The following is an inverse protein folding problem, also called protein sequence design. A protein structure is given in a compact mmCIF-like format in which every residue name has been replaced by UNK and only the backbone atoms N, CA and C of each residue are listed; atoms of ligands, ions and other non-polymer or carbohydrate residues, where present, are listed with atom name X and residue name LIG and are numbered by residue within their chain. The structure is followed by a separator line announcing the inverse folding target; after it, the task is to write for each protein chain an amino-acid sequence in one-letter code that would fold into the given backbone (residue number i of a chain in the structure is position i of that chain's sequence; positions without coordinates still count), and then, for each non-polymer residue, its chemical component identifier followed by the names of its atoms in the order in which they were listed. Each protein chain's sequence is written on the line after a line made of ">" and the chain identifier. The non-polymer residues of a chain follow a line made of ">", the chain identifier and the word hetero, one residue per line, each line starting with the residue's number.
data_IF_327647775125
#
_entry.id   IF_327647775125
#
_cell.length_a   1.000
_cell.length_b   1.000
_cell.length_c   1.000
_cell.angle_alpha   90.00
_cell.angle_beta   90.00
_cell.angle_gamma   90.00
#
_symmetry.space_group_name_H-M   'P 1'
#
loop_
_entity.id
_entity.type
_entity.pdbx_description
1 polymer ?
#
# COMPACT_ATOMS: atom_id res chain seq x y z
N UNK A 1 23.45 1.98 -13.53
CA UNK A 1 22.24 0.80 -13.92
C UNK A 1 21.42 0.71 -12.59
N UNK A 2 19.83 0.92 -12.37
CA UNK A 2 19.42 0.62 -11.59
C UNK A 2 19.10 -0.80 -10.92
N UNK A 3 19.12 -0.92 -9.53
CA UNK A 3 18.82 -1.99 -8.97
C UNK A 3 17.73 -1.72 -7.77
N UNK A 4 16.63 -2.72 -7.44
CA UNK A 4 16.35 -3.11 -6.12
C UNK A 4 16.90 -4.08 -5.28
N UNK A 5 17.45 -3.92 -4.13
CA UNK A 5 17.92 -4.74 -3.37
C UNK A 5 17.26 -5.10 -2.17
N UNK A 6 16.80 -6.29 -1.85
CA UNK A 6 15.76 -6.47 -0.69
C UNK A 6 16.93 -7.49 0.43
N UNK A 7 16.57 -6.94 1.56
CA UNK A 7 17.71 -7.59 2.39
C UNK A 7 16.92 -7.76 3.34
N UNK A 8 16.95 -9.37 3.69
CA UNK A 8 16.05 -9.90 4.72
C UNK A 8 16.75 -10.90 5.44
N UNK A 9 18.27 -10.99 5.39
CA UNK A 9 18.86 -11.77 6.42
C UNK A 9 18.26 -11.95 8.08
N UNK A 10 18.08 -10.54 8.36
CA UNK A 10 17.90 -10.20 9.73
C UNK A 10 16.10 -10.59 9.96
N UNK A 11 15.70 -11.28 10.93
CA UNK A 11 14.56 -11.23 11.25
C UNK A 11 13.64 -10.55 11.77
N UNK A 12 14.50 -9.64 12.13
CA UNK A 12 14.06 -8.52 12.67
C UNK A 12 13.73 -7.27 12.12
N UNK A 13 14.05 -7.27 10.80
CA UNK A 13 13.70 -6.18 9.78
C UNK A 13 13.77 -6.50 8.68
N UNK A 14 12.88 -5.99 7.26
CA UNK A 14 13.10 -6.08 6.50
C UNK A 14 13.27 -4.50 5.41
N UNK A 15 14.26 -5.15 4.50
CA UNK A 15 14.80 -3.53 4.15
C UNK A 15 14.82 -3.68 2.50
N UNK A 16 14.50 -2.64 1.82
CA UNK A 16 14.23 -2.47 0.48
C UNK A 16 15.00 -1.45 0.02
N UNK A 17 16.01 -1.46 -0.67
CA UNK A 17 16.69 -0.25 -1.15
C UNK A 17 16.79 -0.36 -2.87
N UNK A 18 16.24 1.08 -3.48
CA UNK A 18 16.86 1.73 -5.07
C UNK A 18 17.78 2.13 -5.16
N UNK A 19 18.93 1.63 -5.68
CA UNK A 19 20.61 2.11 -6.24
C UNK A 19 20.83 2.60 -7.78
N UNK A 20 21.25 3.04 -7.80
CA UNK A 20 21.19 3.88 -9.07
C UNK A 20 23.27 3.38 -9.13
N UNK A 21 23.62 1.90 -9.81
CA UNK A 21 25.45 2.00 -9.08
C UNK A 21 25.28 1.58 -7.71
N UNK A 22 26.29 2.32 -7.24
CA UNK A 22 26.10 2.45 -6.08
C UNK A 22 25.33 3.47 -4.78
N UNK A 23 24.90 4.19 -5.80
CA UNK A 23 24.46 5.23 -4.75
C UNK A 23 22.79 4.74 -4.58
N UNK A 24 22.75 4.81 -3.26
CA UNK A 24 21.19 5.23 -2.85
C UNK A 24 20.40 5.82 -3.33
N UNK A 25 19.30 5.79 -3.81
CA UNK A 25 18.01 6.62 -4.32
C UNK A 25 16.90 6.47 -3.14
N UNK A 26 16.63 5.23 -2.77
CA UNK A 26 15.30 5.20 -1.94
C UNK A 26 16.01 4.10 -1.05
N UNK A 27 15.16 4.24 0.56
CA UNK A 27 15.14 3.09 1.40
C UNK A 27 13.38 2.90 1.94
N UNK A 28 13.33 1.78 2.11
CA UNK A 28 12.29 1.44 3.23
C UNK A 28 12.51 0.39 3.86
N UNK A 29 11.89 0.37 4.97
CA UNK A 29 12.09 -0.35 6.37
C UNK A 29 11.40 -0.65 7.13
N UNK A 30 11.15 -2.33 6.84
CA UNK A 30 10.09 -2.62 8.02
C UNK A 30 10.27 -3.75 9.07
N UNK A 31 10.71 -3.32 9.81
CA UNK A 31 10.79 -3.82 11.50
C UNK A 31 9.84 -4.69 12.10
N UNK A 32 10.05 -5.88 12.32
CA UNK A 32 9.39 -6.90 13.54
C UNK A 32 7.96 -6.75 14.51
N UNK A 33 6.88 -6.82 14.42
CA UNK A 33 6.14 -6.00 15.43
C UNK A 33 5.82 -4.69 15.14
N UNK A 34 6.04 -3.83 14.35
CA UNK A 34 5.53 -2.53 13.73
C UNK A 34 5.27 -2.38 12.45
N UNK A 35 4.14 -3.49 12.10
CA UNK A 35 3.94 -3.75 11.12
C UNK A 35 2.95 -2.63 10.63
N UNK A 36 2.68 -2.25 9.45
CA UNK A 36 1.91 -1.13 9.34
C UNK A 36 0.62 -2.04 8.51
N UNK A 37 -0.69 -1.64 9.75
CA UNK A 37 -2.02 -2.71 9.17
C UNK A 37 -2.98 -1.53 8.53
N UNK A 38 -2.61 -0.49 8.14
CA UNK A 38 -3.13 0.32 6.85
C UNK A 38 -3.44 -0.60 5.97
N UNK A 39 -4.24 0.02 5.07
CA UNK A 39 -5.43 -1.22 3.99
C UNK A 39 -5.62 -3.13 4.46
N UNK A 40 -5.19 -3.31 5.42
CA UNK A 40 -5.14 -4.61 5.82
C UNK A 40 -6.98 -4.66 5.57
N UNK A 41 -7.30 -5.95 5.19
CA UNK A 41 -8.97 -6.28 5.03
C UNK A 41 -9.20 -7.40 6.57
N UNK A 42 -10.08 -7.15 7.08
CA UNK A 42 -10.74 -8.11 8.12
C UNK A 42 -12.63 -8.38 7.83
N UNK A 43 -12.49 -10.00 8.37
CA UNK A 43 -14.00 -9.84 8.83
C UNK A 43 -14.28 -8.88 10.44
N UNK A 44 -15.01 -8.52 10.28
CA UNK A 44 -15.39 -8.22 11.68
C UNK A 44 -16.71 -8.34 12.29
N UNK A 45 -17.16 -8.03 13.36
CA UNK A 45 -18.49 -7.52 14.08
C UNK A 45 -18.79 -6.57 14.19
N UNK A 46 -19.91 -6.54 14.11
CA UNK A 46 -20.83 -5.06 14.84
C UNK A 46 -21.02 -5.20 16.20
N UNK A 47 -20.53 -5.01 17.14
CA UNK A 47 -20.12 -4.69 18.47
C UNK A 47 -21.41 -3.85 19.53
N UNK A 48 -21.44 -2.50 18.47
CA UNK A 48 -22.02 -1.40 19.07
C UNK A 48 -22.61 -0.55 17.98
N UNK A 49 -24.21 0.07 17.87
CA UNK A 49 -24.17 1.12 16.98
C UNK A 49 -24.60 2.26 17.66
N UNK A 50 -23.57 3.31 17.39
CA UNK A 50 -23.82 4.78 18.06
C UNK A 50 -24.62 5.55 17.18
N UNK A 51 -25.75 5.98 17.32
CA UNK A 51 -26.39 6.68 16.17
C UNK A 51 -26.34 7.96 16.64
N UNK A 52 -24.97 8.67 17.83
CA UNK A 52 -24.84 10.09 17.34
C UNK A 52 -24.04 10.27 17.19
N UNK A 53 -22.58 9.42 16.34
CA UNK A 53 -21.80 9.64 16.27
C UNK A 53 -21.79 9.24 14.49
N UNK A 54 -23.26 8.85 14.29
CA UNK A 54 -23.48 8.28 12.95
C UNK A 54 -22.50 7.03 12.28
N UNK A 55 -22.07 5.97 13.75
CA UNK A 55 -21.13 5.00 13.19
C UNK A 55 -21.29 3.77 13.83
N UNK A 56 -20.61 2.66 13.88
CA UNK A 56 -20.76 1.70 14.63
C UNK A 56 -19.36 0.98 15.05
N UNK A 57 -19.21 0.31 16.15
CA UNK A 57 -17.95 -0.17 16.84
C UNK A 57 -17.83 -1.97 16.45
N UNK A 58 -16.42 -2.28 15.43
CA UNK A 58 -16.35 -3.10 15.02
C UNK A 58 -15.16 -4.29 15.77
N UNK A 59 -15.46 -5.06 16.37
CA UNK A 59 -14.80 -6.30 16.95
C UNK A 59 -13.60 -6.70 15.45
N UNK A 60 -12.42 -6.48 15.03
CA UNK A 60 -12.01 -7.37 13.74
C UNK A 60 -10.59 -7.79 13.81
N UNK A 61 -10.90 -8.79 15.60
CA UNK A 61 -9.67 -9.62 15.84
C UNK A 61 -8.15 -8.32 16.67
N UNK A 62 -8.67 -7.16 16.77
CA UNK A 62 -7.49 -6.72 17.27
C UNK A 62 -8.40 -6.10 18.80
N UNK A 63 -7.01 -5.36 19.87
CA UNK A 63 -7.53 -5.17 21.23
C UNK A 63 -8.60 -4.63 20.84
N UNK A 64 -8.45 -2.74 20.52
CA UNK A 64 -9.61 -1.81 20.68
C UNK A 64 -9.95 -2.18 18.64
N UNK A 65 -11.27 -2.01 19.66
CA UNK A 65 -12.93 -1.54 18.38
C UNK A 65 -12.42 -0.91 17.66
N UNK A 66 -12.44 -1.36 16.00
CA UNK A 66 -12.26 -0.01 14.80
C UNK A 66 -13.56 0.69 14.77
N UNK A 67 -13.22 2.10 14.33
CA UNK A 67 -14.50 2.74 13.91
C UNK A 67 -14.90 2.86 12.71
N UNK A 68 -16.32 2.27 12.74
CA UNK A 68 -16.57 2.58 11.29
C UNK A 68 -18.25 3.33 10.87
N UNK A 69 -17.54 4.37 9.84
CA UNK A 69 -18.85 5.66 10.00
C UNK A 69 -20.06 4.99 8.66
N UNK A 70 -21.30 5.79 8.60
CA UNK A 70 -22.14 4.83 8.52
C UNK A 70 -22.08 4.92 6.85
N UNK A 71 -21.09 6.36 6.56
CA UNK A 71 -21.36 6.66 5.05
C UNK A 71 -20.37 5.99 4.65
N UNK A 72 -19.19 4.98 5.04
CA UNK A 72 -18.61 4.23 4.86
C UNK A 72 -18.98 3.16 4.62
N UNK A 73 -20.29 2.89 4.61
CA UNK A 73 -21.17 1.21 5.09
C UNK A 73 -21.48 0.88 3.46
N UNK A 74 -21.11 0.07 2.99
CA UNK A 74 -21.78 -0.54 1.40
C UNK A 74 -22.83 -0.87 1.72
N UNK A 75 -23.84 -0.42 0.74
CA UNK A 75 -25.63 -1.05 0.29
C UNK A 75 -25.94 -2.35 0.80
N UNK A 76 -25.10 -3.12 0.53
CA UNK A 76 -25.27 -4.20 0.50
C UNK A 76 -25.38 -4.87 1.72
N UNK A 77 -24.85 -4.69 2.70
CA UNK A 77 -24.76 -4.67 4.06
C UNK A 77 -26.13 -4.09 5.01
N UNK A 78 -27.06 -3.22 4.33
CA UNK A 78 -28.11 -2.79 4.94
C UNK A 78 -29.44 -4.21 4.60
N UNK A 79 -30.33 -3.86 6.42
CA UNK A 79 -31.35 -4.57 5.95
C UNK A 79 -32.06 -4.30 4.43
N UNK A 80 -32.97 -5.72 4.24
CA UNK A 80 -33.89 -5.69 3.32
C UNK A 80 -35.04 -5.16 3.82
N UNK A 81 -35.47 -3.84 2.23
CA UNK A 81 -36.43 -3.26 2.55
C UNK A 81 -35.81 -1.23 3.43
N UNK A 82 -35.01 -1.46 3.73
CA UNK A 82 -34.15 -0.08 3.69
C UNK A 82 -34.33 0.70 2.65
N UNK A 83 -35.14 2.18 2.80
CA UNK A 83 -34.76 3.14 1.96
C UNK A 83 -33.22 3.88 1.91
N UNK A 84 -32.27 3.50 1.58
CA UNK A 84 -30.83 3.78 1.23
C UNK A 84 -30.54 5.57 0.85
N UNK A 85 -31.93 6.39 0.97
CA UNK A 85 -32.13 7.95 0.52
C UNK A 85 -31.89 8.43 1.87
N UNK A 86 -32.82 7.54 3.19
CA UNK A 86 -33.29 8.01 4.01
C UNK A 86 -33.01 6.89 5.27
N UNK A 87 -32.23 6.02 5.13
CA UNK A 87 -32.10 5.04 6.04
C UNK A 87 -30.60 5.87 7.47
N UNK A 88 -31.07 5.44 8.92
CA UNK A 88 -30.18 5.89 9.82
C UNK A 88 -29.70 4.60 10.04
N UNK A 89 -28.55 4.45 10.18
CA UNK A 89 -27.33 3.61 11.28
C UNK A 89 -28.41 2.31 11.92
N UNK A 90 -29.13 2.98 12.68
CA UNK A 90 -30.01 1.98 13.10
C UNK A 90 -30.78 1.00 12.42
N UNK A 91 -31.49 1.78 11.71
CA UNK A 91 -32.25 0.88 10.78
C UNK A 91 -31.31 0.03 9.63
N UNK A 92 -30.63 0.29 9.18
CA UNK A 92 -29.65 0.01 8.52
C UNK A 92 -28.89 -1.23 8.84
N UNK A 93 -28.58 -1.37 10.09
CA UNK A 93 -27.96 -2.48 10.80
C UNK A 93 -27.91 -3.18 11.41
N UNK A 94 -27.09 -4.12 12.41
CA UNK A 94 -27.79 -4.69 13.62
C UNK A 94 -25.78 -5.34 14.01
N UNK A 95 -26.44 -5.14 15.60
CA UNK A 95 -25.50 -5.66 16.68
C UNK A 95 -25.08 -6.97 16.56
N UNK A 96 -23.51 -7.94 16.27
CA UNK A 96 -23.59 -9.05 15.78
C UNK A 96 -23.38 -9.78 14.36
N UNK A 97 -23.59 -8.26 13.48
CA UNK A 97 -23.55 -8.53 12.06
C UNK A 97 -22.04 -8.94 11.89
N UNK A 98 -21.27 -9.15 10.85
CA UNK A 98 -20.45 -9.50 10.20
C UNK A 98 -20.46 -8.58 9.29
N UNK A 99 -19.03 -8.21 8.98
CA UNK A 99 -18.97 -7.12 7.72
C UNK A 99 -17.52 -7.14 7.52
N UNK A 100 -17.41 -7.48 6.30
CA UNK A 100 -15.84 -6.99 5.28
C UNK A 100 -15.88 -5.72 5.63
N UNK A 101 -14.18 -5.30 6.59
CA UNK A 101 -13.93 -3.93 6.66
C UNK A 101 -12.41 -4.14 6.33
N UNK A 102 -11.72 -2.33 5.32
CA UNK A 102 -10.96 -2.27 5.54
C UNK A 102 -10.29 -1.21 6.02
N UNK A 103 -8.63 -1.37 6.70
CA UNK A 103 -8.51 -0.16 7.90
C UNK A 103 -7.75 0.85 6.79
N UNK A 104 -8.79 1.82 6.99
CA UNK A 104 -8.64 3.47 6.16
C UNK A 104 -7.30 3.93 6.82
N UNK A 105 -7.29 4.16 8.28
CA UNK A 105 -6.49 5.12 9.34
C UNK A 105 -5.95 4.41 10.28
N UNK A 106 -5.09 3.78 10.76
CA UNK A 106 -4.48 3.28 11.46
C UNK A 106 -4.87 3.72 13.19
N UNK A 107 -4.58 2.81 14.66
CA UNK A 107 -4.85 3.34 15.53
C UNK A 107 -3.87 4.56 16.18
N UNK A 108 -4.26 5.94 16.70
CA UNK A 108 -3.49 7.21 16.58
C UNK A 108 -4.06 7.11 18.51
N UNK A 109 -2.82 6.81 19.48
CA UNK A 109 -2.80 7.05 20.59
C UNK A 109 -4.11 6.42 21.32
N UNK A 110 -5.20 7.39 21.60
CA UNK A 110 -6.69 6.35 22.54
C UNK A 110 -7.71 5.95 21.71
N UNK A 111 -7.17 6.33 20.09
CA UNK A 111 -8.83 6.34 19.54
C UNK A 111 -8.28 4.78 18.41
N UNK A 112 -9.44 3.77 18.74
CA UNK A 112 -9.30 2.83 17.34
C UNK A 112 -9.02 2.63 15.62
N UNK A 113 -8.99 2.11 15.19
CA UNK A 113 -8.85 2.47 13.78
C UNK A 113 -9.82 2.54 13.08
N UNK A 114 -9.60 3.46 12.18
CA UNK A 114 -10.86 3.99 11.00
C UNK A 114 -11.08 2.99 9.96
N UNK A 115 -12.28 2.78 9.82
CA UNK A 115 -12.31 1.17 8.95
C UNK A 115 -13.45 2.03 8.01
N UNK A 116 -13.22 1.21 6.68
CA UNK A 116 -13.98 1.69 5.49
C UNK A 116 -14.80 -0.05 5.36
N UNK A 117 -16.13 -0.68 4.48
CA UNK A 117 -16.26 -1.65 4.45
C UNK A 117 -16.10 -0.97 2.58
N UNK A 118 -16.08 0.07 2.01
CA UNK A 118 -15.41 -0.02 0.72
C UNK A 118 -14.29 -0.52 0.52
N UNK A 119 -14.14 -1.80 0.39
CA UNK A 119 -12.91 -2.31 -0.19
C UNK A 119 -12.24 -1.73 -1.64
N UNK A 120 -10.90 -1.12 -1.09
CA UNK A 120 -9.49 -0.55 -2.43
C UNK A 120 -8.40 -1.41 -2.12
N UNK A 121 -8.23 -2.16 -3.52
CA UNK A 121 -6.69 -2.89 -3.65
C UNK A 121 -6.22 -2.10 -4.91
N UNK A 122 -5.04 -1.74 -4.13
CA UNK A 122 -4.22 -0.63 -5.09
C UNK A 122 -3.39 -2.10 -5.80
N UNK A 123 -3.31 -1.28 -7.21
CA UNK A 123 -2.41 -2.22 -8.21
C UNK A 123 -1.20 -1.56 -8.77
N UNK A 124 -0.76 -1.76 -9.88
CA UNK A 124 0.41 -0.87 -10.04
C UNK A 124 -0.12 0.38 -10.94
N UNK A 125 -1.21 0.43 -11.87
CA UNK A 125 -1.61 1.49 -12.35
C UNK A 125 -3.07 2.00 -12.06
N UNK A 126 -3.45 0.65 -11.73
CA UNK A 126 -4.94 0.79 -11.17
C UNK A 126 -5.42 0.69 -9.65
N UNK A 127 -6.50 1.89 -9.28
CA UNK A 127 -6.74 0.85 -7.64
C UNK A 127 -8.49 0.20 -8.01
N UNK A 128 -8.30 -0.86 -7.54
CA UNK A 128 -10.06 -1.61 -8.18
C UNK A 128 -10.82 -1.63 -6.54
N UNK A 129 -12.00 -0.74 -6.82
CA UNK A 129 -12.88 -0.74 -5.64
C UNK A 129 -14.11 -1.83 -6.05
N UNK A 130 -14.12 -3.23 -5.63
CA UNK A 130 -14.52 -3.63 -6.03
C UNK A 130 -16.24 -4.16 -5.13
N UNK A 131 -16.23 -2.95 -4.19
CA UNK A 131 -18.08 -3.01 -3.71
C UNK A 131 -18.22 -1.45 -3.98
N UNK A 132 -17.76 -0.33 -4.75
CA UNK A 132 -18.42 0.70 -4.95
C UNK A 132 -18.22 1.44 -6.32
N UNK A 133 -19.11 0.93 -7.09
CA UNK A 133 -19.52 1.41 -8.63
C UNK A 133 -19.33 2.87 -8.53
N UNK A 134 -19.22 4.06 -7.71
CA UNK A 134 -19.05 5.21 -7.60
C UNK A 134 -17.85 5.76 -7.01
N UNK A 135 -17.12 4.92 -7.20
CA UNK A 135 -15.34 4.65 -6.43
C UNK A 135 -14.65 5.69 -7.79
N UNK A 136 -14.72 5.40 -8.86
CA UNK A 136 -13.83 5.49 -10.17
C UNK A 136 -13.28 6.81 -10.29
N UNK A 137 -12.39 6.69 -11.49
CA UNK A 137 -11.90 7.70 -12.22
C UNK A 137 -10.33 7.86 -12.39
N UNK A 138 -9.83 9.07 -12.52
CA UNK A 138 -8.57 9.15 -12.91
C UNK A 138 -7.84 10.15 -11.61
N UNK A 139 -6.75 9.76 -11.54
CA UNK A 139 -6.50 10.56 -10.15
C UNK A 139 -5.87 12.17 -10.45
N UNK A 140 -6.13 12.73 -8.80
CA UNK A 140 -6.31 13.99 -9.20
C UNK A 140 -4.87 15.17 -9.79
N UNK A 141 -3.78 14.42 -9.78
CA UNK A 141 -2.41 14.69 -10.16
C UNK A 141 -2.23 14.42 -11.37
N UNK A 142 -3.18 13.55 -12.37
CA UNK A 142 -3.22 13.73 -13.73
C UNK A 142 -3.80 14.81 -14.33
N UNK A 143 -3.72 15.91 -15.34
CA UNK A 143 -4.21 16.74 -15.83
C UNK A 143 -4.23 17.07 -17.67
N UNK A 144 -5.20 17.31 -17.98
CA UNK A 144 -4.46 17.98 -19.48
C UNK A 144 -4.71 16.75 -20.33
N UNK A 145 -4.02 16.58 -21.67
CA UNK A 145 -4.38 15.35 -22.35
C UNK A 145 -4.24 14.05 -21.40
N UNK A 146 -3.11 14.05 -20.95
CA UNK A 146 -2.59 12.25 -20.45
C UNK A 146 -4.08 12.34 -19.37
N UNK A 147 -5.00 12.72 -18.83
CA UNK A 147 -5.78 12.95 -18.00
C UNK A 147 -7.26 12.17 -19.20
N UNK A 148 -6.84 12.67 -20.46
CA UNK A 148 -8.17 12.30 -21.43
C UNK A 148 -7.73 11.20 -21.57
N UNK A 149 -6.54 10.80 -22.36
CA UNK A 149 -5.76 9.71 -23.00
C UNK A 149 -5.92 8.63 -22.34
N UNK A 150 -5.64 8.83 -20.73
CA UNK A 150 -5.67 7.34 -19.64
C UNK A 150 -7.28 7.48 -19.72
N UNK A 151 -8.27 8.04 -19.36
CA UNK A 151 -9.59 8.04 -19.32
C UNK A 151 -10.37 7.14 -20.09
N UNK A 152 -9.87 7.64 -21.52
CA UNK A 152 -9.99 6.70 -23.06
C UNK A 152 -9.82 5.26 -23.37
N UNK A 153 -8.19 5.40 -22.58
CA UNK A 153 -8.22 4.06 -22.46
C UNK A 153 -8.71 3.08 -21.12
N UNK A 154 -8.59 4.04 -20.00
CA UNK A 154 -9.66 2.75 -18.93
C UNK A 154 -11.04 2.28 -19.51
N UNK A 155 -12.05 3.25 -20.05
CA UNK A 155 -13.20 2.93 -20.39
C UNK A 155 -13.28 1.94 -21.70
N UNK A 156 -11.85 1.67 -22.08
CA UNK A 156 -12.27 0.03 -22.72
C UNK A 156 -11.50 -1.61 -22.03
N UNK A 157 -11.51 -1.16 -20.65
CA UNK A 157 -10.83 -2.20 -19.60
C UNK A 157 -12.30 -3.01 -19.71
N UNK A 158 -12.25 -4.11 -19.26
CA UNK A 158 -13.62 -5.25 -19.00
C UNK A 158 -13.47 -5.44 -17.55
N UNK A 159 -14.27 -4.19 -17.14
CA UNK A 159 -15.30 -4.49 -16.06
C UNK A 159 -16.00 -4.54 -15.31
N UNK A 160 -15.97 -5.52 -14.89
CA UNK A 160 -17.43 -6.31 -13.90
C UNK A 160 -18.35 -5.20 -13.25
N UNK A 161 -19.78 -5.12 -14.20
CA UNK A 161 -21.05 -3.97 -13.47
C UNK A 161 -20.98 -4.10 -11.74
N UNK A 162 -20.72 -2.72 -11.38
CA UNK A 162 -21.07 -2.73 -9.80
C UNK A 162 -20.01 -2.56 -9.48
N UNK A 163 -18.69 -2.60 -10.19
CA UNK A 163 -17.32 -2.45 -9.57
C UNK A 163 -16.65 -1.35 -10.15
N UNK A 164 -15.33 -0.86 -10.03
CA UNK A 164 -15.21 0.56 -10.39
C UNK A 164 -13.56 0.53 -9.84
N UNK A 165 -12.62 1.70 -11.11
CA UNK A 165 -11.34 1.42 -10.80
C UNK A 165 -10.79 3.09 -10.89
N UNK A 166 -10.16 3.46 -10.07
CA UNK A 166 -9.48 4.54 -9.99
C UNK A 166 -8.01 4.12 -10.90
N UNK A 167 -7.38 5.05 -12.05
CA UNK A 167 -6.06 5.17 -12.30
C UNK A 167 -5.26 5.99 -12.18
N UNK A 168 -4.13 5.53 -11.52
CA UNK A 168 -3.24 6.09 -10.42
C UNK A 168 -2.37 6.90 -11.43
N UNK A 169 -1.35 7.27 -11.15
CA UNK A 169 -0.36 8.54 -12.30
C UNK A 169 0.79 7.40 -12.53
N UNK A 170 0.89 6.49 -12.31
CA UNK A 170 1.71 5.66 -12.69
C UNK A 170 1.12 5.03 -14.41
N UNK A 171 -0.07 4.97 -14.47
CA UNK A 171 -0.73 4.66 -15.80
C UNK A 171 -0.72 4.90 -16.73
N UNK A 172 0.00 6.82 -16.79
CA UNK A 172 0.57 7.56 -17.80
C UNK A 172 0.90 6.49 -18.78
N UNK A 173 0.63 6.88 -19.73
CA UNK A 173 1.52 6.20 -21.16
C UNK A 173 1.42 4.80 -21.16
N UNK A 174 0.44 4.17 -20.52
CA UNK A 174 0.41 2.54 -20.41
C UNK A 174 -0.93 2.05 -21.46
N UNK A 175 -0.47 0.91 -22.02
CA UNK A 175 -1.64 0.50 -23.12
C UNK A 175 -2.83 -0.20 -22.45
N UNK A 176 -4.09 -0.29 -23.01
CA UNK A 176 -5.08 -1.38 -22.70
C UNK A 176 -4.55 -2.14 -22.28
N UNK A 177 -3.62 -3.19 -22.86
CA UNK A 177 -3.35 -4.50 -22.22
C UNK A 177 -2.90 -4.81 -21.04
N UNK A 178 -1.82 -3.62 -20.49
CA UNK A 178 -0.84 -3.36 -19.68
C UNK A 178 -2.14 -3.48 -18.29
N UNK A 179 -3.20 -2.42 -18.82
CA UNK A 179 -4.12 -1.91 -17.43
C UNK A 179 -4.91 -2.85 -17.19
N UNK A 180 -5.35 -3.96 -18.41
CA UNK A 180 -6.09 -5.15 -18.00
C UNK A 180 -5.11 -6.13 -17.55
N UNK A 181 -4.13 -6.34 -17.71
CA UNK A 181 -3.18 -7.10 -16.93
C UNK A 181 -3.26 -7.22 -15.10
N UNK A 182 -3.59 -5.40 -14.91
CA UNK A 182 -3.43 -5.03 -13.63
C UNK A 182 -4.76 -5.43 -12.84
N UNK A 183 -5.17 -5.26 -13.76
CA UNK A 183 -7.17 -5.29 -13.50
C UNK A 183 -7.28 -6.78 -13.43
N UNK A 184 -6.59 -7.87 -14.41
CA UNK A 184 -7.25 -8.85 -13.67
C UNK A 184 -6.18 -9.59 -12.59
N UNK A 185 -5.13 -9.20 -12.40
CA UNK A 185 -4.63 -9.57 -11.42
C UNK A 185 -5.13 -8.69 -9.72
N UNK A 186 -6.03 -7.97 -9.81
CA UNK A 186 -6.93 -7.12 -8.84
C UNK A 186 -8.19 -8.08 -8.91
N UNK A 187 -8.67 -8.26 -9.72
CA UNK A 187 -9.96 -9.29 -9.72
C UNK A 187 -9.74 -10.95 -9.46
N UNK A 188 -8.16 -11.05 -9.20
CA UNK A 188 -8.07 -12.24 -9.13
C UNK A 188 -8.10 -12.84 -7.12
N UNK A 189 -7.31 -11.33 -6.73
CA UNK A 189 -6.92 -10.95 -5.51
C UNK A 189 -8.48 -10.55 -5.12
N UNK A 190 -9.23 -10.17 -5.37
CA UNK A 190 -10.55 -9.74 -4.68
C UNK A 190 -11.43 -11.07 -4.57
N UNK A 191 -11.50 -12.13 -5.77
CA UNK A 191 -11.86 -13.39 -5.60
C UNK A 191 -11.10 -13.97 -4.35
N UNK A 192 -9.79 -13.99 -4.03
CA UNK A 192 -9.26 -14.67 -2.86
C UNK A 192 -9.92 -14.58 -1.75
N UNK A 193 -9.56 -12.77 -1.20
CA UNK A 193 -9.94 -12.38 -0.60
C UNK A 193 -11.76 -12.70 -0.50
N UNK A 194 -12.55 -12.15 -1.31
CA UNK A 194 -13.97 -12.79 -0.59
C UNK A 194 -14.11 -14.09 -0.58
N UNK A 195 -13.30 -15.10 -1.00
CA UNK A 195 -13.47 -16.76 -0.58
C UNK A 195 -12.80 -16.65 0.65
N UNK A 196 -11.61 -16.33 0.80
CA UNK A 196 -11.35 -16.31 2.67
C UNK A 196 -12.26 -15.66 3.75
N UNK A 197 -12.82 -14.42 3.20
CA UNK A 197 -13.76 -13.58 4.21
C UNK A 197 -15.06 -14.61 4.51
N UNK A 198 -15.50 -15.24 3.26
CA UNK A 198 -16.71 -16.92 3.51
C UNK A 198 -16.20 -17.88 4.70
N UNK A 199 -15.00 -17.91 4.27
CA UNK A 199 -14.27 -19.01 5.34
C UNK A 199 -14.70 -19.62 6.59
N UNK A 200 -14.33 -18.56 7.39
CA UNK A 200 -14.80 -18.65 8.63
C UNK A 200 -15.93 -17.66 9.59
N UNK A 201 -16.56 -17.52 10.54
CA UNK A 201 -17.12 -16.81 11.05
C UNK A 201 -16.18 -15.77 12.13
N UNK A 202 -17.00 -14.62 12.79
CA UNK A 202 -16.64 -14.07 13.52
C UNK A 202 -15.40 -13.31 13.00
N UNK A 203 -14.37 -12.85 13.87
CA UNK A 203 -13.19 -11.62 13.42
C UNK A 203 -12.06 -12.50 13.38
N UNK A 204 -11.05 -11.91 12.10
CA UNK A 204 -10.53 -12.67 11.39
C UNK A 204 -9.91 -12.10 10.88
N UNK A 205 -8.35 -11.60 10.37
CA UNK A 205 -7.38 -11.09 8.91
C UNK A 205 -7.66 -11.79 7.97
N UNK A 206 -8.53 -11.52 7.06
CA UNK A 206 -8.69 -11.62 5.26
C UNK A 206 -7.24 -11.71 4.79
N UNK A 207 -6.88 -10.41 4.41
CA UNK A 207 -6.09 -9.92 3.72
C UNK A 207 -4.94 -9.06 4.61
N UNK A 208 -3.42 -9.58 4.74
CA UNK A 208 -2.18 -8.60 5.10
C UNK A 208 -1.80 -7.74 3.76
N UNK A 209 -2.04 -6.54 3.71
CA UNK A 209 -1.50 -5.76 2.72
C UNK A 209 -0.15 -5.59 2.67
N UNK A 210 0.41 -5.41 4.18
CA UNK A 210 1.55 -5.47 4.59
C UNK A 210 3.14 -5.30 4.54
N UNK A 211 2.94 -6.50 3.09
CA UNK A 211 4.01 -7.09 2.69
C UNK A 211 4.73 -6.25 1.71
N UNK A 212 5.90 -5.35 2.44
CA UNK A 212 6.79 -4.03 2.26
C UNK A 212 7.48 -5.30 0.85
N UNK A 213 7.76 -6.66 0.42
CA UNK A 213 7.93 -6.71 -0.77
C UNK A 213 6.96 -6.37 -2.14
N UNK A 214 6.00 -6.50 -1.57
CA UNK A 214 4.90 -6.61 -2.73
C UNK A 214 4.80 -5.00 -2.85
N UNK A 215 4.61 -4.55 -1.90
CA UNK A 215 4.53 -2.94 -1.73
C UNK A 215 5.68 -1.93 -2.79
N UNK A 216 6.76 -2.29 -2.10
CA UNK A 216 7.88 -2.07 -2.68
C UNK A 216 7.94 -2.25 -4.32
N UNK A 217 7.61 -3.90 -4.70
CA UNK A 217 8.07 -3.99 -6.11
C UNK A 217 6.63 -2.80 -6.95
N UNK A 218 5.32 -3.03 -6.21
CA UNK A 218 3.97 -2.70 -6.83
C UNK A 218 4.02 -1.20 -6.85
N UNK A 219 4.70 -0.42 -6.16
CA UNK A 219 4.84 1.17 -5.85
C UNK A 219 6.68 1.96 -6.55
N UNK A 220 7.19 1.28 -6.18
CA UNK A 220 8.89 1.63 -6.68
C UNK A 220 9.38 0.73 -8.17
N UNK A 221 8.85 -0.12 -8.69
CA UNK A 221 9.56 -1.17 -9.96
C UNK A 221 9.40 0.13 -11.05
N UNK A 222 10.14 -0.22 -11.57
CA UNK A 222 10.01 0.91 -13.16
C UNK A 222 10.68 0.13 -14.15
N UNK A 223 10.25 0.32 -15.40
CA UNK A 223 11.01 -0.80 -16.55
C UNK A 223 12.47 -0.68 -16.83
N UNK A 224 13.19 0.91 -16.02
CA UNK A 224 14.56 1.32 -15.95
C UNK A 224 15.52 0.26 -15.11
N UNK A 225 15.01 -0.75 -14.28
CA UNK A 225 15.04 -1.44 -13.22
C UNK A 225 15.22 -2.32 -13.59
N UNK A 226 16.85 -2.41 -13.97
CA UNK A 226 17.47 -3.72 -14.60
C UNK A 226 17.26 -5.42 -13.73
N UNK A 227 17.31 -5.10 -12.45
CA UNK A 227 17.47 -6.41 -11.66
C UNK A 227 17.16 -5.79 -10.44
N UNK A 228 16.25 -7.03 -9.54
CA UNK A 228 15.77 -7.14 -8.54
C UNK A 228 16.53 -8.55 -7.62
N UNK A 229 17.43 -8.00 -6.85
CA UNK A 229 18.22 -9.15 -5.81
C UNK A 229 17.61 -9.17 -4.52
N UNK A 230 17.37 -10.23 -4.43
CA UNK A 230 17.12 -10.86 -3.22
C UNK A 230 17.83 -11.85 -2.28
N UNK A 231 18.27 -11.65 -0.79
CA UNK A 231 18.74 -12.05 -0.54
C UNK A 231 18.07 -13.77 0.45
N UNK A 232 16.92 -14.08 0.48
CA UNK A 232 16.51 -14.81 0.94
C UNK A 232 15.56 -16.00 0.10
N UNK A 233 15.07 -16.81 0.22
CA UNK A 233 14.42 -17.82 -0.74
C UNK A 233 12.79 -17.55 -0.72
N UNK A 234 12.82 -17.20 0.23
CA UNK A 234 11.01 -16.83 1.13
C UNK A 234 10.92 -15.61 0.27
N UNK A 235 11.33 -14.70 -0.07
CA UNK A 235 10.70 -13.30 -0.65
C UNK A 235 10.90 -13.16 -2.07
N UNK A 236 12.45 -13.81 -2.36
CA UNK A 236 12.12 -14.52 -3.36
C UNK A 236 10.98 -14.88 -4.51
N UNK A 237 10.70 -16.45 -3.83
CA UNK A 237 9.40 -16.95 -4.04
C UNK A 237 8.23 -16.14 -3.82
N UNK A 238 7.57 -15.04 -3.26
CA UNK A 238 6.97 -14.15 -3.35
C UNK A 238 6.78 -13.20 -4.16
N UNK A 239 8.15 -12.44 -3.97
CA UNK A 239 8.56 -11.60 -5.59
C UNK A 239 8.48 -11.86 -6.85
N UNK A 240 8.94 -13.35 -7.49
CA UNK A 240 8.55 -14.15 -8.42
C UNK A 240 6.84 -14.57 -8.58
N UNK A 241 6.41 -14.80 -7.60
CA UNK A 241 5.18 -15.09 -7.52
C UNK A 241 4.18 -14.09 -8.32
N UNK A 242 4.49 -12.91 -7.65
CA UNK A 242 3.61 -11.15 -7.27
C UNK A 242 4.38 -11.40 -9.23
N UNK A 243 5.26 -10.85 -9.50
CA UNK A 243 6.09 -10.78 -10.77
C UNK A 243 5.29 -11.30 -11.86
N UNK A 244 4.93 -12.66 -11.61
CA UNK A 244 4.32 -13.65 -12.58
C UNK A 244 3.17 -13.04 -12.87
N UNK A 245 2.21 -12.30 -11.96
CA UNK A 245 0.77 -12.38 -12.51
C UNK A 245 0.59 -11.22 -12.99
N UNK A 246 1.39 -9.77 -12.78
CA UNK A 246 1.06 -8.56 -12.90
C UNK A 246 2.00 -8.09 -14.00
N UNK A 247 3.46 -8.75 -14.06
CA UNK A 247 4.47 -7.92 -15.08
C UNK A 247 4.73 -9.17 -15.71
N UNK A 248 4.55 -10.72 -16.09
CA UNK A 248 4.84 -11.75 -16.51
C UNK A 248 6.17 -11.56 -17.44
N UNK A 249 6.62 -10.54 -18.19
CA UNK A 249 8.10 -10.34 -19.15
C UNK A 249 8.89 -9.68 -18.43
N UNK A 250 8.86 -9.19 -17.46
CA UNK A 250 9.77 -8.72 -16.50
C UNK A 250 10.16 -9.75 -15.56
N UNK A 251 9.30 -11.07 -15.26
CA UNK A 251 10.09 -12.03 -14.50
C UNK A 251 11.22 -12.25 -14.30
N UNK A 252 12.13 -12.57 -15.71
CA UNK A 252 13.24 -12.79 -15.48
C UNK A 252 14.64 -11.76 -14.46
N UNK A 253 13.79 -10.71 -14.24
CA UNK A 253 14.60 -9.54 -13.33
C UNK A 253 14.54 -9.83 -11.99
N UNK A 254 14.00 -10.38 -11.34
CA UNK A 254 13.99 -11.14 -10.28
C UNK A 254 14.84 -12.05 -9.98
N UNK A 255 16.00 -11.90 -9.67
CA UNK A 255 17.08 -12.66 -9.55
C UNK A 255 17.40 -12.99 -7.88
N UNK A 256 17.74 -14.13 -7.24
CA UNK A 256 18.26 -15.14 -6.05
C UNK A 256 19.30 -13.90 -5.66
N UNK A 257 20.39 -13.31 -4.57
CA UNK A 257 21.17 -13.19 -4.12
C UNK A 257 21.73 -14.36 -3.05
N UNK A 258 22.78 -15.47 -4.14
CA UNK A 258 23.63 -16.11 -3.23
C UNK A 258 25.28 -15.94 -2.88
N UNK A 259 25.83 -15.03 -2.89
CA UNK A 259 27.22 -14.24 -2.70
C UNK A 259 27.20 -14.27 -0.90
N UNK A 260 28.50 -14.94 -0.44
CA UNK A 260 28.92 -14.82 0.79
C UNK A 260 29.12 -13.33 1.20
N UNK A 261 29.39 -12.04 0.59
CA UNK A 261 28.74 -10.64 1.01
C UNK A 261 27.60 -10.46 1.34
N UNK A 262 27.15 -9.95 2.40
CA UNK A 262 25.72 -9.13 2.89
C UNK A 262 25.69 -8.56 1.17
N UNK A 263 24.11 -8.33 0.88
CA UNK A 263 23.64 -7.64 -0.25
C UNK A 263 23.90 -6.32 -0.82
N UNK A 264 23.49 -5.51 0.50
CA UNK A 264 24.19 -4.22 1.29
C UNK A 264 25.01 -3.69 0.77
N UNK A 265 26.27 -4.26 1.46
CA UNK A 265 27.97 -3.92 1.48
C UNK A 265 28.19 -4.56 0.69
N UNK A 266 27.80 -5.30 -0.31
CA UNK A 266 28.21 -5.49 -1.62
C UNK A 266 28.21 -4.39 -2.71
N UNK A 267 26.97 -3.70 -2.76
CA UNK A 267 26.98 -2.38 -3.63
C UNK A 267 27.16 -1.01 -2.73
N UNK A 268 27.79 -1.61 -1.61
CA UNK A 268 28.73 -0.50 -0.81
C UNK A 268 27.51 0.82 -0.04
N UNK A 269 26.24 0.08 0.17
CA UNK A 269 25.11 1.33 0.52
C UNK A 269 24.60 1.93 1.77
N UNK A 270 25.81 0.11 2.71
CA UNK A 270 25.31 0.36 4.29
C UNK A 270 25.37 1.74 5.07
N UNK A 271 26.62 2.85 4.38
CA UNK A 271 27.35 3.75 5.05
C UNK A 271 26.71 4.77 4.64
N UNK A 272 25.11 4.59 3.44
CA UNK A 272 24.73 5.72 3.20
C UNK A 272 23.34 5.48 4.14
N UNK A 273 22.73 4.43 4.22
CA UNK A 273 21.69 4.18 4.96
C UNK A 273 21.86 4.78 6.49
N UNK A 274 22.79 4.80 6.98
CA UNK A 274 23.45 4.93 8.04
C UNK A 274 23.28 6.69 8.11
N UNK A 275 23.87 7.32 7.35
CA UNK A 275 23.45 8.70 7.62
C UNK A 275 22.21 8.94 7.29
N UNK A 276 21.12 8.23 6.97
CA UNK A 276 19.79 8.15 6.80
C UNK A 276 19.52 8.56 8.19
N UNK A 277 20.12 8.19 9.66
CA UNK A 277 19.69 7.98 10.95
C UNK A 277 20.28 9.40 11.21
N UNK A 278 21.01 9.81 10.63
CA UNK A 278 22.23 10.92 11.39
C UNK A 278 21.94 12.70 11.53
N UNK A 279 21.72 12.97 13.04
CA UNK A 279 21.20 14.24 13.12
C UNK A 279 21.98 15.51 12.19
N UNK A 280 23.02 14.93 11.94
CA UNK A 280 23.86 15.74 10.90
C UNK A 280 24.37 15.05 9.34
N UNK A 281 23.72 15.93 8.67
CA UNK A 281 24.50 14.92 7.35
C UNK A 281 24.95 15.95 6.18
N UNK A 282 26.70 15.17 5.64
CA UNK A 282 27.25 16.36 5.58
C UNK A 282 26.94 16.35 3.71
N UNK A 283 27.41 17.97 2.92
CA UNK A 283 26.83 17.94 1.32
C UNK A 283 28.52 17.64 0.58
N UNK A 284 28.46 17.75 -0.27
CA UNK A 284 29.66 17.63 -1.10
C UNK A 284 30.33 18.23 -1.25
N UNK A 285 30.03 19.47 -1.13
CA UNK A 285 30.72 21.10 -1.40
C UNK A 285 31.34 21.18 0.26
N UNK A 286 31.13 20.40 1.11
CA UNK A 286 31.88 20.58 2.37
C UNK A 286 31.12 21.67 3.57
N UNK A 287 29.61 21.83 3.32
CA UNK A 287 28.45 22.03 4.21
C UNK A 287 27.73 20.77 4.92
N UNK A 288 26.47 20.81 5.62
CA UNK A 288 25.54 20.17 5.76
C UNK A 288 24.55 20.56 6.00
N UNK A 289 23.67 19.22 6.13
CA UNK A 289 21.91 19.62 6.57
C UNK A 289 21.77 19.10 7.58
N UNK A 290 20.81 19.44 8.93
CA UNK A 290 20.54 19.42 10.41
C UNK A 290 19.07 19.18 10.49
N UNK A 291 18.92 18.14 10.45
CA UNK A 291 17.35 17.36 10.84
C UNK A 291 17.28 17.14 12.25
N UNK A 292 16.04 17.99 12.59
CA UNK A 292 15.23 18.40 13.99
C UNK A 292 13.97 17.79 14.32
N UNK A 293 13.51 17.14 14.42
CA UNK A 293 12.37 16.50 14.50
C UNK A 293 11.35 17.39 16.22
N UNK A 294 10.16 17.48 16.24
CA UNK A 294 9.52 18.34 16.86
C UNK A 294 8.40 17.46 17.19
N UNK A 295 7.10 18.29 17.65
CA UNK A 295 6.02 17.50 18.03
C UNK A 295 5.23 17.71 16.43
N UNK A 296 5.11 18.58 15.95
CA UNK A 296 4.44 19.20 15.37
C UNK A 296 4.56 19.23 13.74
N UNK A 297 6.63 19.27 13.50
CA UNK A 297 7.07 19.52 12.31
C UNK A 297 8.69 18.94 12.46
N UNK A 298 9.07 19.04 11.37
CA UNK A 298 10.50 18.35 11.44
C UNK A 298 11.51 19.94 10.94
N UNK A 299 12.47 20.57 11.25
CA UNK A 299 12.85 21.67 10.91
C UNK A 299 14.09 21.16 9.94
N UNK A 300 14.34 21.10 9.11
CA UNK A 300 16.08 21.25 8.23
C UNK A 300 16.88 22.71 7.98
N UNK A 301 18.17 22.72 8.85
CA UNK A 301 18.68 23.72 8.93
C UNK A 301 19.92 23.60 7.66
N UNK A 302 20.85 24.65 7.34
CA UNK A 302 21.44 23.93 6.42
C UNK A 302 22.98 25.20 7.00
N UNK A 303 23.75 24.71 6.68
CA UNK A 303 25.18 24.73 7.33
C UNK A 303 26.31 25.31 5.65
N UNK A 304 27.02 26.24 5.76
CA UNK A 304 27.51 26.59 4.51
C UNK A 304 28.86 25.81 4.99
N UNK A 305 29.12 25.14 4.00
CA UNK A 305 31.47 25.28 4.44
C UNK A 305 31.98 26.56 4.93
N UNK A 306 33.42 26.06 5.71
CA UNK A 306 33.93 27.42 6.23
C UNK A 306 34.36 27.86 4.95
N UNK A 307 34.36 29.18 4.87
CA UNK A 307 34.76 30.10 3.46
C UNK A 307 36.21 29.75 3.91
N UNK A 308 36.94 28.82 2.69
CA UNK A 308 38.41 28.80 2.33
C UNK A 308 39.28 29.76 1.34
N UNK A 309 38.74 31.10 0.94
CA UNK A 309 39.26 32.03 -0.16
C UNK A 309 39.82 32.78 1.73
N UNK A 310 40.66 32.99 1.62
CA UNK A 310 41.19 34.01 2.67
C UNK A 310 43.02 33.78 2.00
#
# INVERSE_FOLDING_TARGET
>A
MKRMLFNATQQEELRVAIVDGQKLIDIDIETTGREQRKSNIYKGVITRIEPSLEACFISYGEERHGFLPFKEVARTYFKEGVDVRNASIKDALREGQEIMVQVEKEERGNKGAALTSFVSLAGRYLVLMPNNPRGGGVSRRVEGEDRQELRETMDKLDLPAGMSVIARTAGIGRNVDELQWDLNYLMQLWRAIEGAGSSASGAFLIYQESSLVIRAIRDYFQPDIGEILIDTDDIYEQAQQFMSHVMPDMVHRVKRYRDDVPLFSRFQIEHQIETAYSRTVPLPSGGAIVIDHTEALVSVDVNSARATRG
#
